data_IF_160090634919
#
_entry.id   IF_160090634919
#
_cell.length_a   1.000
_cell.length_b   1.000
_cell.length_c   1.000
_cell.angle_alpha   90.00
_cell.angle_beta   90.00
_cell.angle_gamma   90.00
#
_symmetry.space_group_name_H-M   'P 1'
#
loop_
_entity.id
_entity.type
_entity.pdbx_description
1 polymer ?
#
# COMPACT_ATOMS: atom_id res chain seq x y z
N UNK A 1 -0.20 -10.66 29.99
CA UNK A 1 1.05 -10.92 28.83
C UNK A 1 1.19 -9.46 28.44
N UNK A 2 2.29 -8.94 28.38
CA UNK A 2 2.80 -7.18 27.85
C UNK A 2 2.46 -7.89 25.79
N UNK A 3 1.98 -6.20 25.57
CA UNK A 3 1.51 -6.25 24.45
C UNK A 3 2.83 -5.52 23.47
N UNK A 4 3.08 -5.99 22.05
CA UNK A 4 3.89 -5.38 21.58
C UNK A 4 3.41 -4.62 20.40
N UNK A 5 3.88 -3.25 20.41
CA UNK A 5 3.12 -2.47 19.40
C UNK A 5 4.03 -2.22 18.11
N UNK A 6 3.47 -2.23 16.89
CA UNK A 6 4.34 -2.55 15.48
C UNK A 6 3.54 -1.52 14.53
N UNK A 7 4.19 -0.65 14.38
CA UNK A 7 3.39 0.45 13.37
C UNK A 7 4.21 0.59 12.53
N UNK A 8 3.67 0.37 11.60
CA UNK A 8 3.73 0.08 9.94
C UNK A 8 3.15 1.45 9.29
N UNK A 9 3.83 1.79 7.76
CA UNK A 9 3.20 2.23 6.17
C UNK A 9 3.77 2.44 5.40
N UNK A 10 2.49 1.95 4.45
CA UNK A 10 2.71 1.62 3.07
C UNK A 10 1.43 3.04 2.17
N UNK A 11 1.41 2.26 1.00
CA UNK A 11 0.52 3.00 0.09
C UNK A 11 0.09 2.10 -0.88
N UNK A 12 -1.06 2.94 -1.45
CA UNK A 12 -1.67 2.63 -2.88
C UNK A 12 -1.48 3.25 -3.51
N UNK A 13 -0.50 2.96 -4.48
CA UNK A 13 0.30 3.85 -5.29
C UNK A 13 -0.43 3.39 -6.95
N UNK A 14 -0.71 4.46 -7.48
CA UNK A 14 -1.71 4.75 -8.74
C UNK A 14 -1.05 5.67 -10.14
N UNK A 15 -1.64 5.01 -11.33
CA UNK A 15 -1.36 6.08 -12.74
C UNK A 15 -2.46 5.66 -13.18
N UNK A 16 -2.35 6.78 -14.32
CA UNK A 16 -4.21 6.41 -15.26
C UNK A 16 -3.65 5.99 -16.32
N UNK A 17 -4.25 5.01 -16.99
CA UNK A 17 -4.30 4.68 -18.48
C UNK A 17 -5.37 4.56 -19.03
N UNK A 18 -5.58 5.00 -20.26
CA UNK A 18 -6.82 5.50 -20.93
C UNK A 18 -7.88 5.73 -20.18
N UNK A 19 -7.73 6.59 -19.24
CA UNK A 19 -8.38 7.49 -18.57
C UNK A 19 -9.15 6.60 -17.70
N UNK A 20 -8.83 5.22 -17.11
CA UNK A 20 -8.85 4.55 -15.87
C UNK A 20 -7.54 4.40 -14.84
N UNK A 21 -8.05 3.90 -13.77
CA UNK A 21 -6.43 4.17 -13.05
C UNK A 21 -6.13 2.65 -12.43
N UNK A 22 -5.24 2.62 -12.23
CA UNK A 22 -4.44 1.44 -12.00
C UNK A 22 -3.54 1.38 -10.72
N UNK A 23 -3.59 0.85 -9.79
CA UNK A 23 -2.56 0.42 -8.89
C UNK A 23 -1.76 -0.85 -9.04
N UNK A 24 -0.86 -0.71 -8.44
CA UNK A 24 0.36 -1.98 -8.07
C UNK A 24 -0.16 -2.58 -7.07
N UNK A 25 0.28 -3.87 -7.07
CA UNK A 25 0.25 -4.91 -6.59
C UNK A 25 1.52 -5.71 -6.05
N UNK A 26 1.44 -6.59 -5.12
CA UNK A 26 2.91 -6.56 -4.95
C UNK A 26 2.09 -8.41 -4.38
N UNK A 27 3.20 -9.82 -4.61
CA UNK A 27 2.75 -10.99 -4.03
C UNK A 27 3.61 -11.74 -3.45
N UNK A 28 3.60 -12.55 -1.95
CA UNK A 28 4.76 -13.40 -1.55
C UNK A 28 3.45 -14.56 -1.59
N UNK A 29 4.29 -15.48 -2.39
CA UNK A 29 3.73 -16.63 -2.14
C UNK A 29 2.07 -16.65 -3.33
N UNK A 30 1.51 -17.45 -2.43
CA UNK A 30 -0.31 -16.68 -2.62
C UNK A 30 -1.07 -15.51 -2.55
N UNK A 31 0.12 -15.07 -2.23
CA UNK A 31 -0.72 -14.00 -0.94
C UNK A 31 -0.27 -12.80 -1.76
N UNK A 32 -1.64 -11.74 -2.32
CA UNK A 32 -1.31 -10.59 -3.13
C UNK A 32 -1.97 -9.35 -2.35
N UNK A 33 -0.79 -8.42 -1.77
CA UNK A 33 -1.22 -7.35 -0.67
C UNK A 33 -0.83 -5.94 -1.08
N UNK A 34 -1.01 -4.64 -0.32
CA UNK A 34 -0.49 -3.75 -1.18
C UNK A 34 0.86 -2.98 0.10
N UNK A 35 1.90 -2.84 -1.05
CA UNK A 35 3.14 -2.75 -0.21
C UNK A 35 3.37 -1.43 0.80
N UNK A 36 4.01 -2.35 2.30
CA UNK A 36 4.16 -1.76 3.13
C UNK A 36 5.48 -2.04 4.53
N UNK A 37 5.78 -1.44 5.21
CA UNK A 37 6.76 -2.18 5.89
C UNK A 37 6.70 -1.14 7.63
N UNK A 38 7.47 -1.38 8.45
CA UNK A 38 7.77 -0.62 9.95
C UNK A 38 8.57 0.48 9.04
N UNK A 39 7.89 1.53 10.13
CA UNK A 39 8.61 2.97 10.33
C UNK A 39 9.98 2.34 11.17
N UNK A 40 10.53 3.34 10.15
CA UNK A 40 12.08 3.22 11.09
C UNK A 40 11.99 4.67 11.92
N UNK A 41 13.37 4.16 12.96
CA UNK A 41 13.72 4.99 13.60
C UNK A 41 14.08 6.73 13.19
N UNK A 42 12.99 7.88 13.50
CA UNK A 42 13.34 9.22 12.46
C UNK A 42 12.57 9.45 11.33
N UNK A 43 11.79 8.28 11.00
CA UNK A 43 10.78 8.73 9.79
C UNK A 43 9.87 9.30 9.86
N UNK A 44 8.98 9.77 9.01
CA UNK A 44 7.19 10.27 9.07
C UNK A 44 6.55 8.69 8.76
N UNK A 45 5.34 8.92 9.16
CA UNK A 45 4.66 7.82 7.99
C UNK A 45 4.40 7.98 6.87
N UNK A 46 4.71 9.09 6.20
CA UNK A 46 4.67 9.78 4.55
C UNK A 46 6.46 8.88 4.30
N UNK A 47 7.25 9.10 5.44
CA UNK A 47 8.51 8.85 4.31
C UNK A 47 8.81 7.51 4.51
N UNK A 48 7.91 6.80 5.22
CA UNK A 48 8.27 4.86 5.29
C UNK A 48 7.04 4.58 3.92
N UNK A 49 6.69 5.03 3.77
CA UNK A 49 5.44 4.60 3.02
C UNK A 49 5.63 4.89 1.16
N UNK A 50 6.24 6.13 1.03
CA UNK A 50 7.57 6.28 0.04
C UNK A 50 8.65 5.41 -0.14
N UNK A 51 9.31 5.09 0.86
CA UNK A 51 10.24 4.45 0.91
C UNK A 51 10.46 2.99 1.41
N UNK A 52 9.09 2.47 1.39
CA UNK A 52 8.13 1.07 1.21
C UNK A 52 7.78 0.92 0.34
N UNK A 53 7.10 1.43 -0.44
CA UNK A 53 6.64 1.63 -1.82
C UNK A 53 7.50 1.01 -2.63
N UNK A 54 9.05 2.13 -2.55
CA UNK A 54 9.92 1.92 -3.31
C UNK A 54 10.32 0.81 -3.42
N UNK A 55 10.93 0.27 -2.60
CA UNK A 55 11.63 -1.00 -1.97
C UNK A 55 11.01 -1.67 -2.47
N UNK A 56 9.55 -2.56 -2.05
CA UNK A 56 8.80 -3.37 -2.49
C UNK A 56 7.83 -3.48 -4.75
N UNK A 57 7.99 -2.11 -4.78
CA UNK A 57 7.39 -2.29 -5.76
C UNK A 57 8.46 -1.85 -6.89
N UNK A 58 9.48 -1.03 -6.62
CA UNK A 58 10.29 -0.41 -7.52
C UNK A 58 10.03 0.88 -8.58
N UNK A 59 8.61 1.33 -7.67
CA UNK A 59 8.12 2.61 -7.77
C UNK A 59 8.36 3.92 -7.04
N UNK A 60 8.53 4.80 -7.53
CA UNK A 60 8.47 6.06 -6.94
C UNK A 60 7.07 7.02 -6.94
N UNK A 61 6.90 8.08 -6.56
CA UNK A 61 5.66 8.82 -6.53
C UNK A 61 5.76 9.75 -5.37
N UNK A 62 4.55 10.27 -5.22
CA UNK A 62 3.92 11.67 -4.71
C UNK A 62 2.89 11.12 -3.66
N UNK A 63 3.16 11.79 -2.46
CA UNK A 63 1.66 11.46 -1.73
C UNK A 63 0.91 12.55 -1.86
N UNK A 64 -0.35 12.25 -2.23
CA UNK A 64 -1.72 13.07 -2.63
C UNK A 64 -2.48 13.17 -1.19
N UNK A 65 -2.96 11.87 -0.42
CA UNK A 65 -3.76 11.98 0.54
C UNK A 65 -3.29 11.14 1.38
N UNK A 66 -4.28 11.57 2.89
CA UNK A 66 -3.73 9.75 3.75
C UNK A 66 -5.10 9.67 3.29
N UNK A 67 -4.79 7.80 3.32
CA UNK A 67 -6.18 6.92 2.99
C UNK A 67 -7.16 6.60 4.87
N UNK A 68 -6.15 6.30 5.47
CA UNK A 68 -6.80 5.27 6.43
C UNK A 68 -5.95 4.58 7.08
N UNK A 69 -6.13 3.60 8.37
CA UNK A 69 -5.36 2.54 8.58
C UNK A 69 -6.18 1.27 8.75
N UNK A 70 -5.44 0.20 9.31
CA UNK A 70 -5.85 -0.88 9.80
C UNK A 70 -5.24 -1.33 10.59
N UNK A 71 -6.13 -1.90 11.87
CA UNK A 71 -4.90 -2.70 12.82
C UNK A 71 -5.51 -3.70 13.36
N UNK A 72 -4.61 -4.83 13.81
CA UNK A 72 -5.23 -6.22 14.10
C UNK A 72 -4.19 -6.68 15.27
N UNK A 73 -4.40 -8.05 15.79
CA UNK A 73 -3.56 -8.41 16.93
C UNK A 73 -3.40 -9.44 16.29
N UNK A 74 -2.02 -9.79 16.57
CA UNK A 74 -1.55 -11.18 16.27
C UNK A 74 -0.89 -12.09 17.25
N UNK A 75 -0.57 -12.94 17.59
CA UNK A 75 0.58 -14.12 18.65
C UNK A 75 1.76 -14.84 17.29
N UNK A 76 2.78 -14.12 17.85
CA UNK A 76 3.91 -14.94 17.87
C UNK A 76 4.54 -15.33 18.91
N UNK A 77 4.45 -16.41 19.65
CA UNK A 77 5.41 -16.10 21.18
C UNK A 77 4.77 -15.37 22.13
N UNK A 78 4.58 -13.96 21.38
CA UNK A 78 3.94 -12.49 22.05
C UNK A 78 2.76 -11.96 21.46
N UNK A 79 2.00 -11.50 21.92
CA UNK A 79 0.59 -10.55 21.73
C UNK A 79 1.19 -9.57 20.98
N UNK A 80 0.56 -8.86 19.73
CA UNK A 80 1.42 -8.23 18.54
C UNK A 80 0.04 -7.42 18.71
N UNK A 81 0.39 -5.78 18.32
CA UNK A 81 -0.82 -5.09 18.08
C UNK A 81 -0.22 -4.24 16.88
N UNK A 82 -0.77 -4.73 15.87
CA UNK A 82 -0.34 -3.62 14.67
C UNK A 82 -1.26 -2.71 14.02
N UNK A 83 -0.50 -1.91 13.54
CA UNK A 83 -1.42 -0.44 12.75
C UNK A 83 -0.71 -0.04 11.55
N UNK A 84 -1.11 -0.42 10.52
CA UNK A 84 -0.42 0.02 9.09
C UNK A 84 -1.20 1.50 8.65
N UNK A 85 -0.37 2.59 8.38
CA UNK A 85 -1.36 3.74 8.21
C UNK A 85 -0.73 3.49 6.48
N UNK A 86 -2.10 4.09 5.48
CA UNK A 86 -1.99 4.25 4.14
C UNK A 86 -2.33 5.43 3.59
N UNK A 87 -1.45 5.33 2.64
CA UNK A 87 -1.04 6.68 1.79
C UNK A 87 -1.55 6.62 0.28
N UNK A 88 -2.31 7.62 -0.34
CA UNK A 88 -2.24 7.55 -2.01
C UNK A 88 -1.18 8.48 -2.62
N UNK A 89 -0.46 7.35 -3.28
CA UNK A 89 0.66 8.10 -3.74
C UNK A 89 0.26 7.85 -5.34
N UNK A 90 0.58 9.19 -6.32
CA UNK A 90 0.74 9.16 -7.77
C UNK A 90 1.79 9.08 -8.70
N UNK A 91 2.05 8.31 -9.07
CA UNK A 91 3.36 7.46 -9.76
C UNK A 91 3.84 8.63 -10.54
N UNK A 92 4.85 8.80 -9.88
CA UNK A 92 6.03 9.45 -11.01
C UNK A 92 7.77 9.13 -11.57
N UNK A 93 7.32 7.55 -11.14
CA UNK A 93 9.02 7.41 -12.08
C UNK A 93 9.61 6.03 -11.15
N UNK A 94 10.18 5.47 -11.42
CA UNK A 94 10.69 4.07 -11.34
C UNK A 94 10.07 2.86 -12.24
N UNK A 95 10.52 1.73 -11.93
CA UNK A 95 9.70 0.20 -12.93
C UNK A 95 9.96 -0.34 -11.91
N UNK A 96 8.13 -1.12 -11.81
CA UNK A 96 7.99 -2.25 -11.30
C UNK A 96 9.47 -3.63 -11.52
N UNK A 97 10.22 -3.37 -12.31
CA UNK A 97 11.43 -4.53 -12.54
C UNK A 97 12.41 -4.17 -11.39
N UNK A 98 12.32 -3.46 -11.16
CA UNK A 98 13.34 -3.01 -9.82
C UNK A 98 13.07 -3.10 -8.57
N UNK A 99 11.94 -3.85 -8.40
CA UNK A 99 11.41 -4.34 -7.13
C UNK A 99 12.45 -5.18 -6.36
N UNK A 100 12.45 -5.04 -4.60
CA UNK A 100 13.43 -6.00 -4.09
C UNK A 100 12.80 -7.50 -4.25
N UNK A 101 13.82 -8.27 -3.87
CA UNK A 101 13.59 -9.98 -3.97
C UNK A 101 12.39 -10.34 -2.72
N UNK A 102 12.16 -9.55 -2.05
CA UNK A 102 11.16 -9.84 -0.79
C UNK A 102 9.69 -10.05 -1.20
N UNK A 103 9.37 -9.08 -2.49
CA UNK A 103 7.81 -9.88 -3.52
C UNK A 103 8.33 -10.52 -4.29
N UNK A 104 7.93 -11.38 -4.37
CA UNK A 104 7.68 -12.27 -6.15
C UNK A 104 7.56 -11.72 -7.14
N UNK A 105 6.41 -11.34 -6.96
CA UNK A 105 6.04 -10.65 -8.34
C UNK A 105 5.72 -9.26 -8.07
N UNK A 106 5.38 -8.39 -8.87
CA UNK A 106 4.77 -6.92 -8.70
C UNK A 106 4.02 -6.65 -9.79
N UNK A 107 2.79 -5.78 -9.96
CA UNK A 107 2.17 -6.25 -10.92
C UNK A 107 1.28 -4.97 -10.78
N UNK A 108 1.11 -4.03 -12.34
CA UNK A 108 -0.24 -2.84 -12.12
C UNK A 108 -1.58 -4.29 -12.56
N UNK A 109 -2.46 -3.64 -11.83
CA UNK A 109 -3.98 -4.28 -12.19
C UNK A 109 -4.99 -3.13 -12.63
N UNK A 110 -5.82 -2.89 -13.16
CA UNK A 110 -6.92 -1.83 -13.08
C UNK A 110 -7.35 -2.07 -11.68
N UNK A 111 -8.27 -0.70 -10.97
CA UNK A 111 -8.43 -0.91 -9.63
C UNK A 111 -9.66 -1.85 -9.26
N UNK A 112 -10.34 -2.37 -10.52
CA UNK A 112 -11.57 -3.13 -10.25
C UNK A 112 -11.23 -4.21 -9.76
N UNK A 113 -10.01 -4.48 -10.82
CA UNK A 113 -9.27 -6.02 -10.75
C UNK A 113 -8.80 -5.99 -9.36
N UNK A 114 -8.20 -5.26 -8.55
CA UNK A 114 -7.36 -5.25 -7.80
C UNK A 114 -8.01 -5.55 -6.87
N UNK A 115 -9.75 -4.68 -6.60
CA UNK A 115 -10.14 -5.54 -5.70
C UNK A 115 -10.35 -7.05 -5.19
N UNK A 116 -10.33 -7.56 -6.41
CA UNK A 116 -11.04 -9.21 -6.28
C UNK A 116 -9.10 -9.99 -6.28
N UNK A 117 -8.59 -9.17 -6.48
CA UNK A 117 -6.96 -10.09 -6.34
C UNK A 117 -6.54 -10.01 -4.79
N UNK A 118 -6.61 -8.92 -4.02
CA UNK A 118 -6.51 -8.72 -3.01
C UNK A 118 -6.66 -9.65 -1.81
N UNK A 119 -5.86 -10.16 -1.21
CA UNK A 119 -5.91 -11.43 -0.34
C UNK A 119 -6.73 -10.63 1.19
N UNK A 120 -6.32 -9.62 1.51
CA UNK A 120 -7.19 -9.51 3.16
C UNK A 120 -8.16 -8.08 2.84
N UNK A 121 -9.46 -8.78 3.24
CA UNK A 121 -10.27 -7.52 3.84
C UNK A 121 -10.07 -6.21 3.88
N UNK A 122 -9.51 -6.47 4.69
CA UNK A 122 -8.82 -4.67 5.62
C UNK A 122 -7.97 -4.21 4.61
N UNK A 123 -7.49 -4.49 4.00
CA UNK A 123 -6.66 -3.99 2.61
C UNK A 123 -8.02 -3.66 1.41
N UNK A 124 -8.54 -4.59 0.99
CA UNK A 124 -10.03 -3.56 0.56
C UNK A 124 -10.63 -2.78 0.71
N UNK A 125 -10.81 -2.72 1.81
CA UNK A 125 -11.50 -1.67 2.44
C UNK A 125 -10.44 -0.21 2.04
N UNK A 126 -8.99 -0.49 2.51
CA UNK A 126 -8.26 0.59 2.52
C UNK A 126 -8.25 0.76 0.80
N UNK A 127 -8.26 -0.06 0.19
CA UNK A 127 -8.89 0.41 -1.58
C UNK A 127 -9.98 0.89 -2.14
N UNK A 128 -10.80 0.79 -1.22
CA UNK A 128 -12.19 1.34 -1.94
C UNK A 128 -12.42 2.59 -0.94
N UNK A 129 -11.19 2.86 -0.12
CA UNK A 129 -11.35 4.54 0.25
C UNK A 129 -10.51 5.15 -0.50
N UNK A 130 -9.71 4.58 -1.13
CA UNK A 130 -8.32 4.73 -2.52
C UNK A 130 -9.39 5.30 -4.00
N UNK A 131 -10.43 4.59 -4.10
CA UNK A 131 -11.05 4.57 -4.87
C UNK A 131 -11.91 6.26 -4.83
N UNK A 132 -12.54 6.16 -4.09
CA UNK A 132 -13.12 6.73 -3.20
C UNK A 132 -12.47 8.63 -3.69
N UNK A 133 -11.43 8.72 -3.25
CA UNK A 133 -10.65 9.75 -2.79
C UNK A 133 -10.60 10.20 -4.52
N UNK A 134 -9.93 9.15 -5.56
CA UNK A 134 -10.07 9.23 -7.24
C UNK A 134 -11.00 9.86 -7.38
N UNK A 135 -12.15 9.16 -7.35
CA UNK A 135 -13.18 9.64 -8.07
C UNK A 135 -13.83 11.30 -7.50
N UNK A 136 -13.70 11.52 -6.50
CA UNK A 136 -14.04 12.78 -5.92
C UNK A 136 -12.72 13.91 -6.55
N UNK A 137 -11.77 13.71 -6.67
CA UNK A 137 -10.83 14.48 -7.40
C UNK A 137 -10.56 14.84 -8.97
N UNK A 138 -10.80 13.58 -9.42
CA UNK A 138 -11.23 13.05 -11.00
C UNK A 138 -12.72 13.99 -11.45
N UNK A 139 -13.77 14.39 -10.11
CA UNK A 139 -14.77 15.34 -10.76
C UNK A 139 -14.40 17.15 -10.72
N UNK A 140 -13.63 16.99 -10.08
CA UNK A 140 -12.98 18.44 -9.52
C UNK A 140 -12.32 19.00 -11.18
N UNK A 141 -11.44 18.32 -11.60
CA UNK A 141 -10.74 18.58 -12.57
C UNK A 141 -11.66 18.60 -14.23
#
# INVERSE_FOLDING_TARGET
MKTQRIISSGGVIFRTVNSKFEVALISRGKVWCLPKGLIEMGETAEETALREVKEETGLEGEIVNRIGEISYVFFKRKRYFKMVHFYLIRHSGGSISNHDFEADRVKWFPISEAFKILTYPNERKILKKAEKILKTENKLT
#
